data_IF_874321906454
#
_entry.id   IF_874321906454
#
_cell.length_a   1.000
_cell.length_b   1.000
_cell.length_c   1.000
_cell.angle_alpha   90.00
_cell.angle_beta   90.00
_cell.angle_gamma   90.00
#
_symmetry.space_group_name_H-M   'P 1'
#
loop_
_entity.id
_entity.type
_entity.pdbx_description
1 polymer ?
#
# COMPACT_ATOMS: atom_id res chain seq x y z
N UNK A 1 -5.76 23.04 -1.54
CA UNK A 1 -6.72 23.80 -1.02
C UNK A 1 -7.71 23.67 0.17
N UNK A 2 -7.89 24.13 0.96
CA UNK A 2 -8.71 23.70 2.28
C UNK A 2 -9.97 23.89 1.90
N UNK A 3 -10.53 24.06 0.61
CA UNK A 3 -12.07 24.07 0.06
C UNK A 3 -12.59 23.01 -0.87
N UNK A 4 -10.98 21.88 -0.99
CA UNK A 4 -11.33 20.80 -2.12
C UNK A 4 -12.34 19.69 -1.11
N UNK A 5 -13.22 19.34 -1.68
CA UNK A 5 -13.68 18.11 -1.02
C UNK A 5 -12.49 16.47 -1.75
N UNK A 6 -12.94 15.70 -0.35
CA UNK A 6 -12.44 14.62 -0.32
C UNK A 6 -12.57 13.42 -2.00
N UNK A 7 -13.25 13.65 -2.20
CA UNK A 7 -13.63 12.92 -3.77
C UNK A 7 -12.90 13.72 -4.49
N UNK A 8 -12.53 15.14 -4.70
CA UNK A 8 -12.10 16.12 -5.67
C UNK A 8 -10.33 15.97 -5.29
N UNK A 9 -9.84 15.69 -4.51
CA UNK A 9 -8.53 14.75 -4.62
C UNK A 9 -8.24 13.47 -4.56
N UNK A 10 -9.25 13.03 -4.49
CA UNK A 10 -9.47 11.25 -5.40
C UNK A 10 -8.58 11.17 -6.87
N UNK A 11 -9.84 12.37 -6.99
CA UNK A 11 -9.75 12.73 -8.23
C UNK A 11 -8.69 13.27 -9.41
N UNK A 12 -8.19 14.02 -8.76
CA UNK A 12 -6.94 14.67 -8.98
C UNK A 12 -5.72 13.86 -8.98
N UNK A 13 -5.43 13.21 -8.11
CA UNK A 13 -4.74 11.62 -8.42
C UNK A 13 -4.76 11.22 -8.91
N UNK A 14 -5.87 10.23 -9.63
CA UNK A 14 -6.34 9.56 -10.08
C UNK A 14 -5.47 9.84 -11.51
N UNK A 15 -5.95 11.16 -11.93
CA UNK A 15 -5.69 11.83 -13.17
C UNK A 15 -4.66 12.27 -13.67
N UNK A 16 -3.78 12.39 -11.97
CA UNK A 16 -2.51 12.97 -12.16
C UNK A 16 -1.33 11.33 -12.28
N UNK A 17 -1.76 10.70 -12.03
CA UNK A 17 -1.39 9.04 -12.19
C UNK A 17 -0.95 8.56 -13.22
N UNK A 18 -2.54 8.86 -13.54
CA UNK A 18 -2.90 8.57 -15.72
C UNK A 18 -2.04 9.13 -16.20
N UNK A 19 -1.78 10.79 -16.42
CA UNK A 19 -1.12 11.60 -16.90
C UNK A 19 0.40 10.94 -17.16
N UNK A 20 1.14 10.43 -15.54
CA UNK A 20 2.15 9.93 -15.55
C UNK A 20 2.39 8.80 -16.46
N UNK A 21 1.63 7.76 -16.14
CA UNK A 21 1.34 6.70 -17.07
C UNK A 21 1.48 6.56 -18.76
N UNK A 22 0.78 7.44 -18.79
CA UNK A 22 0.22 7.78 -20.10
C UNK A 22 1.74 8.28 -20.54
N UNK A 23 2.72 9.32 -20.06
CA UNK A 23 3.85 9.78 -20.76
C UNK A 23 5.02 8.66 -20.49
N UNK A 24 4.35 7.56 -20.24
CA UNK A 24 5.38 6.35 -20.05
C UNK A 24 6.07 6.55 -18.83
N UNK A 25 6.05 7.01 -17.97
CA UNK A 25 6.74 7.27 -16.52
C UNK A 25 6.36 6.09 -15.46
N UNK A 26 7.35 5.75 -14.67
CA UNK A 26 6.42 4.87 -13.22
C UNK A 26 6.51 5.64 -12.52
N UNK A 27 5.08 6.34 -11.69
CA UNK A 27 4.49 6.77 -10.70
C UNK A 27 4.91 6.49 -9.67
N UNK A 28 5.41 7.42 -8.45
CA UNK A 28 5.69 6.92 -7.06
C UNK A 28 4.80 8.33 -6.19
N UNK A 29 4.02 7.83 -5.68
CA UNK A 29 2.66 8.63 -4.87
C UNK A 29 3.07 8.56 -3.20
N UNK A 30 3.81 9.54 -2.75
CA UNK A 30 4.06 9.77 -1.33
C UNK A 30 2.81 10.29 -0.88
N UNK A 31 2.09 9.86 -0.10
CA UNK A 31 1.07 9.69 0.50
C UNK A 31 1.18 10.40 2.17
N UNK A 32 -0.32 10.75 2.67
CA UNK A 32 -0.92 10.56 4.05
C UNK A 32 -1.01 9.15 4.12
N UNK A 33 -2.41 9.20 4.36
CA UNK A 33 -3.31 7.78 4.46
C UNK A 33 -2.98 7.32 3.54
N UNK A 34 -3.49 4.89 3.85
CA UNK A 34 -3.48 4.78 2.56
C UNK A 34 -4.47 4.58 1.46
N UNK A 35 -5.70 5.13 1.66
CA UNK A 35 -6.70 5.66 0.39
C UNK A 35 -5.71 6.32 -0.54
N UNK A 36 -4.83 6.71 -0.98
CA UNK A 36 -4.00 7.12 -2.46
C UNK A 36 -4.11 5.97 -2.81
N UNK A 37 -3.99 4.77 -2.72
CA UNK A 37 -3.52 3.58 -3.55
C UNK A 37 -5.03 3.45 -4.10
N UNK A 38 -6.19 3.72 -3.56
CA UNK A 38 -7.30 3.56 -4.90
C UNK A 38 -7.45 4.44 -5.80
N UNK A 39 -7.44 5.55 -5.52
CA UNK A 39 -7.11 6.52 -6.82
C UNK A 39 -5.92 5.58 -7.87
N UNK A 40 -4.73 5.94 -7.56
CA UNK A 40 -3.42 5.19 -8.12
C UNK A 40 -3.60 3.77 -8.56
N UNK A 41 -4.62 2.69 -8.09
CA UNK A 41 -4.94 1.33 -9.14
C UNK A 41 -6.11 1.54 -10.32
N UNK A 42 -6.90 2.48 -9.10
CA UNK A 42 -7.95 3.10 -10.79
C UNK A 42 -6.93 3.84 -12.17
N UNK A 43 -6.01 4.47 -12.07
CA UNK A 43 -5.64 4.90 -13.18
C UNK A 43 -4.75 3.89 -13.35
N UNK A 44 -4.33 2.91 -12.65
CA UNK A 44 -3.16 2.25 -13.47
C UNK A 44 -4.02 0.74 -14.11
N UNK A 45 -5.07 0.54 -13.91
CA UNK A 45 -6.07 -0.25 -14.38
C UNK A 45 -6.56 -0.08 -16.07
N UNK A 46 -6.77 1.52 -16.34
CA UNK A 46 -6.60 1.61 -17.46
C UNK A 46 -5.91 1.49 -18.85
N UNK A 47 -4.84 1.41 -18.03
CA UNK A 47 -3.48 0.66 -18.96
C UNK A 47 -3.29 -0.68 -19.23
N UNK A 48 -4.39 -1.40 -18.59
CA UNK A 48 -4.45 -2.81 -18.81
C UNK A 48 -4.86 -4.12 -17.00
N UNK A 49 -4.72 -5.23 -16.77
CA UNK A 49 -4.82 -5.55 -15.99
C UNK A 49 -3.60 -5.81 -14.97
N UNK A 50 -3.59 -5.21 -14.06
CA UNK A 50 -2.38 -5.62 -12.81
C UNK A 50 -3.20 -6.56 -11.46
N UNK A 51 -2.02 -6.76 -10.61
CA UNK A 51 -2.22 -6.64 -8.94
C UNK A 51 -1.55 -5.74 -8.01
N UNK A 52 -2.22 -5.87 -7.03
CA UNK A 52 -1.48 -5.27 -5.57
C UNK A 52 -0.61 -6.37 -5.16
N UNK A 53 0.80 -5.86 -4.60
CA UNK A 53 1.54 -6.45 -3.63
C UNK A 53 1.56 -4.98 -2.21
N UNK A 54 0.52 -5.22 -1.25
CA UNK A 54 1.01 -4.66 -0.60
C UNK A 54 1.96 -4.80 1.08
N UNK A 55 2.56 -4.28 1.54
CA UNK A 55 3.19 -4.39 2.72
C UNK A 55 2.27 -3.33 3.45
N UNK A 56 1.90 -4.26 4.57
CA UNK A 56 0.28 -3.68 6.23
C UNK A 56 0.99 -4.45 7.20
N UNK A 57 0.93 -3.68 8.29
CA UNK A 57 0.37 -4.13 9.32
C UNK A 57 -0.94 -4.45 9.43
N UNK A 58 -1.81 -4.06 8.36
CA UNK A 58 -3.32 -4.01 8.49
C UNK A 58 -3.78 -4.64 7.46
N UNK A 59 -5.22 -5.05 7.70
CA UNK A 59 -6.01 -5.82 6.85
C UNK A 59 -6.61 -4.84 5.88
N UNK A 60 -6.73 -4.00 5.91
CA UNK A 60 -7.40 -2.77 5.29
C UNK A 60 -8.46 -2.83 4.45
N UNK A 61 -9.38 -4.57 5.10
CA UNK A 61 -10.44 -4.94 4.02
C UNK A 61 -11.77 -4.58 4.74
N UNK A 62 -11.78 -3.87 5.20
CA UNK A 62 -13.43 -3.58 6.01
C UNK A 62 -14.00 -3.16 4.79
N UNK A 63 -15.25 -3.18 4.56
CA UNK A 63 -16.09 -2.66 3.45
C UNK A 63 -16.56 -1.24 4.28
N UNK A 64 -16.54 -1.26 5.39
CA UNK A 64 -17.25 0.57 5.75
C UNK A 64 -16.02 0.37 7.16
N UNK A 65 -15.79 1.73 7.69
CA UNK A 65 -15.37 1.92 8.69
C UNK A 65 -16.00 3.56 9.11
N UNK A 66 -16.28 3.44 10.15
CA UNK A 66 -17.38 4.56 10.78
C UNK A 66 -18.12 5.48 10.10
N UNK A 67 -18.67 4.80 9.20
CA UNK A 67 -19.83 5.41 8.11
C UNK A 67 -19.17 5.60 6.30
N UNK A 68 -17.84 5.19 6.48
CA UNK A 68 -16.93 5.52 5.28
C UNK A 68 -16.95 4.36 4.76
N UNK A 69 -16.73 4.10 3.57
CA UNK A 69 -16.53 2.78 2.61
C UNK A 69 -15.26 3.79 1.62
N UNK A 70 -14.59 4.58 1.86
CA UNK A 70 -13.64 5.00 1.44
C UNK A 70 -13.03 6.13 2.56
N UNK A 71 -12.18 4.70 3.11
CA UNK A 71 -10.69 5.68 4.44
C UNK A 71 -9.89 4.65 4.26
N UNK A 72 -8.68 4.94 4.90
CA UNK A 72 -7.55 4.19 5.25
C UNK A 72 -8.09 2.73 5.41
N UNK A 73 -8.43 2.18 6.28
CA UNK A 73 -9.29 1.09 7.04
C UNK A 73 -10.04 0.08 6.18
N UNK A 74 -10.54 0.72 4.56
CA UNK A 74 -11.15 0.45 3.31
C UNK A 74 -10.09 0.43 2.25
N UNK A 75 -9.13 0.80 2.39
CA UNK A 75 -8.29 0.83 1.11
C UNK A 75 -7.35 0.00 0.14
N UNK A 76 -7.41 -1.37 1.22
CA UNK A 76 -7.18 -2.38 0.06
C UNK A 76 -8.48 -3.08 -0.13
N UNK A 77 -9.19 -3.17 0.34
CA UNK A 77 -10.80 -3.74 0.20
C UNK A 77 -11.13 -2.91 -1.41
N UNK A 78 -10.89 -1.74 -1.39
CA UNK A 78 -11.90 -1.08 -2.88
C UNK A 78 -10.31 -1.23 -3.74
N UNK A 79 -9.12 -1.35 -3.27
CA UNK A 79 -8.15 -1.88 -4.23
C UNK A 79 -8.31 -3.21 -5.15
N UNK A 80 -8.90 -4.32 -4.19
CA UNK A 80 -8.71 -5.32 -4.62
C UNK A 80 -10.20 -5.69 -5.14
N UNK A 81 -11.23 -4.83 -5.03
CA UNK A 81 -12.40 -4.78 -6.67
C UNK A 81 -11.61 -3.83 -7.44
N UNK A 82 -10.14 -3.36 -7.59
CA UNK A 82 -10.15 -3.12 -9.25
C UNK A 82 -8.77 -3.99 -9.78
N UNK A 83 -8.30 -4.65 -9.00
CA UNK A 83 -7.19 -5.27 -9.62
C UNK A 83 -7.54 -6.78 -9.74
N UNK A 84 -6.55 -7.70 -10.56
CA UNK A 84 -7.17 -9.05 -10.62
C UNK A 84 -6.32 -10.06 -9.43
N UNK A 85 -5.39 -9.37 -8.43
CA UNK A 85 -5.08 -9.86 -7.52
C UNK A 85 -3.99 -8.99 -6.98
N UNK A 86 -4.84 -9.29 -5.33
CA UNK A 86 -4.12 -8.70 -3.62
C UNK A 86 -3.60 -10.00 -3.27
N UNK A 87 -2.29 -9.34 -3.29
CA UNK A 87 -1.22 -9.86 -1.91
C UNK A 87 -0.72 -9.02 -0.95
N UNK A 88 -1.11 -9.37 0.41
CA UNK A 88 -1.00 -8.63 1.57
C UNK A 88 0.51 -8.91 2.30
N UNK A 89 1.32 -8.93 2.52
CA UNK A 89 2.58 -9.30 3.23
C UNK A 89 2.81 -8.46 4.59
N UNK A 90 3.12 -8.77 5.67
CA UNK A 90 3.45 -7.95 7.20
C UNK A 90 1.71 -8.08 7.74
N UNK A 91 0.64 -8.32 7.67
CA UNK A 91 -0.73 -8.29 8.54
C UNK A 91 -0.68 -9.34 9.37
N UNK A 92 -0.89 -8.53 10.82
CA UNK A 92 -0.86 -8.80 11.71
C UNK A 92 -1.93 -8.57 12.81
N UNK A 93 -2.56 -6.90 12.27
CA UNK A 93 -3.84 -6.78 12.85
C UNK A 93 -5.08 -7.15 11.84
N UNK A 94 -6.36 -7.68 12.65
CA UNK A 94 -7.14 -8.10 11.72
C UNK A 94 -8.67 -7.36 12.50
N UNK A 95 -9.40 -6.80 12.06
CA UNK A 95 -10.94 -6.89 12.10
C UNK A 95 -11.11 -8.60 11.66
N UNK A 96 -12.52 -9.14 12.32
CA UNK A 96 -12.69 -10.79 12.40
C UNK A 96 -13.18 -11.31 11.46
N UNK A 97 -14.11 -10.36 10.26
CA UNK A 97 -14.30 -11.18 9.55
C UNK A 97 -13.06 -11.55 8.39
N UNK A 98 -12.29 -10.45 8.41
CA UNK A 98 -10.59 -10.51 7.36
C UNK A 98 -10.07 -11.99 7.56
N UNK A 99 -10.21 -12.51 8.47
CA UNK A 99 -9.50 -13.47 8.72
C UNK A 99 -9.10 -14.28 7.54
N UNK A 100 -10.75 -15.04 7.49
CA UNK A 100 -11.17 -15.45 6.47
C UNK A 100 -11.01 -15.27 4.93
N UNK A 101 -9.92 -14.40 4.45
CA UNK A 101 -9.56 -13.57 3.57
C UNK A 101 -8.49 -14.27 2.85
N UNK A 102 -8.05 -14.55 1.48
CA UNK A 102 -6.96 -15.29 0.81
C UNK A 102 -5.53 -14.77 0.48
N UNK A 103 -5.87 -13.60 1.04
CA UNK A 103 -4.61 -12.28 0.37
C UNK A 103 -3.36 -12.25 1.38
N UNK A 104 -3.79 -12.88 2.79
CA UNK A 104 -2.54 -12.77 3.77
C UNK A 104 -1.44 -13.90 3.71
N UNK A 105 -0.58 -13.77 3.58
CA UNK A 105 0.59 -13.99 3.23
C UNK A 105 2.35 -13.66 3.81
N UNK A 106 2.87 -14.96 4.15
CA UNK A 106 4.34 -14.95 4.63
C UNK A 106 5.44 -14.04 3.88
N UNK A 107 6.23 -13.48 3.99
CA UNK A 107 7.38 -13.37 2.87
C UNK A 107 7.79 -14.58 2.51
N UNK A 108 8.22 -15.28 3.28
CA UNK A 108 8.51 -16.57 1.97
C UNK A 108 7.87 -17.22 0.74
N UNK A 109 6.46 -16.83 1.04
CA UNK A 109 5.55 -17.81 0.18
C UNK A 109 4.76 -16.47 -0.81
N UNK A 110 4.78 -15.32 -0.76
CA UNK A 110 4.40 -14.19 -1.67
C UNK A 110 4.78 -14.13 -3.07
N UNK A 111 5.67 -14.59 -3.85
CA UNK A 111 6.33 -14.83 -4.77
C UNK A 111 5.28 -15.61 -5.51
N UNK A 112 5.07 -16.57 -4.43
CA UNK A 112 3.99 -17.93 -5.56
C UNK A 112 2.46 -17.54 -5.44
N UNK A 113 2.33 -16.18 -4.72
CA UNK A 113 0.92 -15.95 -4.91
C UNK A 113 0.49 -14.76 -5.54
N UNK A 114 2.06 -14.03 -6.08
CA UNK A 114 1.76 -13.61 -7.24
C UNK A 114 1.72 -14.02 -8.99
N UNK A 115 1.38 -13.08 -9.75
CA UNK A 115 0.65 -14.00 -11.17
C UNK A 115 1.90 -13.17 -12.10
N UNK A 116 2.92 -13.88 -12.56
CA UNK A 116 3.86 -13.34 -13.93
C UNK A 116 3.35 -12.39 -14.63
N UNK A 117 1.88 -12.60 -14.82
CA UNK A 117 1.71 -12.42 -16.02
C UNK A 117 1.24 -11.05 -15.78
N UNK A 118 1.05 -10.50 -14.56
CA UNK A 118 0.84 -9.18 -14.35
C UNK A 118 1.41 -8.47 -13.94
N UNK A 119 1.72 -6.82 -14.41
CA UNK A 119 2.07 -6.09 -13.82
C UNK A 119 1.54 -5.76 -12.16
N UNK A 120 2.60 -5.25 -11.25
CA UNK A 120 2.48 -5.00 -9.83
C UNK A 120 2.36 -3.70 -10.02
N UNK A 121 1.16 -3.06 -8.87
CA UNK A 121 1.42 -1.77 -8.59
C UNK A 121 1.86 -2.32 -6.89
N UNK A 122 2.80 -1.65 -6.46
CA UNK A 122 3.63 -1.84 -5.08
C UNK A 122 3.32 -1.01 -3.87
N UNK A 123 2.38 -0.97 -3.05
CA UNK A 123 1.69 -0.44 -2.03
C UNK A 123 2.34 -0.80 -0.63
N UNK A 124 3.09 0.23 -0.02
CA UNK A 124 3.80 0.27 1.11
C UNK A 124 3.44 1.23 2.07
N UNK A 125 2.75 0.13 3.06
CA UNK A 125 2.28 1.27 3.96
C UNK A 125 3.61 0.97 5.39
N UNK A 126 3.95 2.08 6.00
CA UNK A 126 5.51 1.61 6.67
C UNK A 126 5.24 1.18 8.10
N UNK A 127 3.82 0.91 8.40
CA UNK A 127 3.58 0.23 9.63
C UNK A 127 3.61 -1.41 9.35
N UNK A 128 4.28 -1.72 8.11
CA UNK A 128 4.71 -2.80 7.34
C UNK A 128 6.07 -3.52 8.40
N UNK A 129 6.47 -2.46 9.20
CA UNK A 129 8.20 -2.14 9.74
C UNK A 129 7.96 -2.37 11.17
N UNK A 130 8.63 -3.16 12.58
CA UNK A 130 8.61 -3.33 13.35
C UNK A 130 8.35 -1.99 14.26
N UNK A 131 7.74 -1.61 14.99
CA UNK A 131 7.74 -0.29 15.65
C UNK A 131 8.76 -0.03 16.44
N UNK A 132 10.12 -0.83 16.68
CA UNK A 132 11.46 -0.44 17.38
C UNK A 132 12.44 0.14 15.69
N UNK A 133 12.01 0.02 14.64
CA UNK A 133 12.49 0.42 13.37
C UNK A 133 11.45 1.66 13.08
N UNK A 134 10.23 1.90 12.77
CA UNK A 134 9.70 2.72 12.12
C UNK A 134 8.64 3.19 13.36
N UNK A 135 8.57 3.54 14.32
CA UNK A 135 7.77 4.34 15.28
C UNK A 135 7.16 5.11 15.04
N UNK A 136 7.18 6.19 13.65
CA UNK A 136 6.63 7.04 13.05
C UNK A 136 5.52 6.94 12.10
N UNK A 137 4.64 5.57 12.69
CA UNK A 137 3.45 5.97 11.96
C UNK A 137 2.33 5.95 13.14
N UNK A 138 0.84 6.45 12.66
CA UNK A 138 -0.54 6.10 13.25
C UNK A 138 -0.97 5.31 14.07
N UNK A 139 -0.94 4.05 13.62
CA UNK A 139 -1.30 2.97 13.96
C UNK A 139 0.05 2.01 13.85
N UNK A 140 1.11 2.04 15.34
CA UNK A 140 1.89 0.90 15.08
C UNK A 140 1.76 -0.49 15.66
N UNK A 141 2.24 -1.73 15.05
CA UNK A 141 1.78 -2.95 15.67
C UNK A 141 2.98 -3.72 15.70
N UNK A 142 3.38 -4.33 16.74
CA UNK A 142 4.47 -5.24 17.03
C UNK A 142 4.49 -6.42 16.60
N UNK A 143 5.57 -6.68 16.45
CA UNK A 143 5.66 -8.07 15.74
C UNK A 143 6.35 -7.60 13.91
N UNK A 144 6.43 -6.78 13.84
CA UNK A 144 6.37 -6.12 12.23
C UNK A 144 7.55 -7.04 11.96
N UNK A 145 7.69 -6.73 10.01
CA UNK A 145 8.95 -6.94 9.36
C UNK A 145 10.82 -6.03 9.83
N UNK A 146 11.43 -6.72 9.48
CA UNK A 146 12.63 -6.01 9.76
C UNK A 146 13.17 -5.22 8.56
N UNK A 147 13.89 -4.46 8.43
CA UNK A 147 15.17 -3.97 7.14
C UNK A 147 15.63 -5.43 6.22
N UNK A 148 16.06 -6.30 6.61
CA UNK A 148 16.29 -7.37 6.15
C UNK A 148 15.14 -8.20 5.27
N UNK A 149 13.78 -8.10 6.04
CA UNK A 149 12.79 -8.88 5.21
C UNK A 149 12.38 -8.30 4.19
N UNK A 150 12.47 -6.80 4.28
CA UNK A 150 11.93 -5.79 3.42
C UNK A 150 13.25 -6.21 2.08
N UNK A 151 14.51 -6.10 2.16
CA UNK A 151 15.56 -6.67 0.87
C UNK A 151 15.16 -7.39 0.40
N UNK A 152 14.73 -8.66 1.04
CA UNK A 152 14.41 -9.72 0.44
C UNK A 152 13.07 -9.80 -0.08
N UNK A 153 12.80 -9.09 -0.29
CA UNK A 153 10.87 -8.94 -0.62
C UNK A 153 11.87 -8.05 -1.85
N UNK A 154 12.64 -7.35 -2.19
CA UNK A 154 13.31 -6.03 -3.25
C UNK A 154 13.67 -7.34 -4.32
N UNK A 155 14.38 -8.29 -3.94
CA UNK A 155 15.12 -9.17 -4.23
C UNK A 155 14.15 -10.35 -4.77
N UNK A 156 13.20 -10.46 -4.69
CA UNK A 156 12.06 -11.75 -5.28
C UNK A 156 11.13 -10.29 -6.19
N UNK A 157 10.96 -8.84 -6.24
CA UNK A 157 10.27 -8.16 -6.72
C UNK A 157 11.23 -8.16 -7.88
N UNK A 158 12.30 -8.07 -8.14
CA UNK A 158 13.33 -7.97 -9.49
C UNK A 158 13.11 -9.23 -10.57
N UNK A 159 12.15 -9.63 -10.38
CA UNK A 159 11.76 -10.76 -11.16
C UNK A 159 10.05 -10.73 -11.85
N UNK A 160 9.98 -9.34 -11.19
CA UNK A 160 8.18 -8.88 -11.82
C UNK A 160 8.13 -7.59 -12.03
N UNK A 161 7.29 -7.44 -13.16
CA UNK A 161 7.12 -6.06 -13.09
C UNK A 161 6.52 -5.07 -12.58
N UNK A 162 7.20 -3.75 -11.88
CA UNK A 162 6.44 -3.19 -10.95
C UNK A 162 5.97 -1.96 -11.95
N UNK A 163 4.77 -1.39 -12.33
CA UNK A 163 4.29 0.15 -13.10
C UNK A 163 4.19 0.97 -12.08
N UNK A 164 4.19 1.01 -10.84
CA UNK A 164 4.21 2.35 -9.97
C UNK A 164 3.99 2.18 -8.55
N UNK A 165 4.04 2.94 -7.50
CA UNK A 165 4.28 2.23 -6.01
C UNK A 165 3.48 3.48 -4.85
N UNK A 166 2.95 3.13 -4.62
CA UNK A 166 3.08 4.45 -3.11
C UNK A 166 3.39 3.96 -1.87
N UNK A 167 3.57 4.95 -1.19
CA UNK A 167 4.56 4.74 0.22
C UNK A 167 3.98 5.89 1.24
N UNK A 168 3.19 5.02 2.22
CA UNK A 168 2.34 5.80 3.14
C UNK A 168 2.03 5.71 4.83
N UNK A 169 1.49 6.44 5.40
CA UNK A 169 1.48 6.25 6.66
C UNK A 169 2.42 6.84 7.53
N UNK A 170 3.23 7.35 7.29
CA UNK A 170 4.75 7.99 7.91
C UNK A 170 4.22 9.68 8.55
N UNK A 171 4.10 9.15 9.85
CA UNK A 171 3.98 10.07 10.94
C UNK A 171 4.90 11.08 11.40
N UNK A 172 5.50 11.75 10.76
CA UNK A 172 6.84 12.21 11.38
C UNK A 172 6.56 12.94 13.20
N UNK A 173 5.27 13.38 13.34
CA UNK A 173 5.15 14.03 14.86
C UNK A 173 5.00 13.09 15.41
N UNK A 174 5.11 11.69 15.28
CA UNK A 174 5.06 10.76 16.57
C UNK A 174 6.42 9.62 17.03
N UNK A 175 7.23 10.28 15.52
CA UNK A 175 9.00 9.92 15.88
C UNK A 175 9.51 11.13 15.74
N UNK A 176 9.79 11.65 17.48
CA UNK A 176 11.15 13.22 17.51
C UNK A 176 12.42 12.55 17.13
N UNK A 177 12.92 11.58 16.91
CA UNK A 177 14.01 10.94 16.45
C UNK A 177 14.19 11.15 15.03
N UNK A 178 13.43 11.41 14.14
CA UNK A 178 13.08 11.25 12.60
C UNK A 178 13.62 10.23 12.21
N UNK A 179 14.05 8.88 12.68
CA UNK A 179 14.07 7.48 12.10
C UNK A 179 13.61 6.76 11.29
N UNK A 180 12.02 7.03 11.52
CA UNK A 180 11.03 6.57 10.47
C UNK A 180 11.28 7.83 9.25
N UNK A 181 11.10 8.97 8.94
CA UNK A 181 11.52 9.98 7.80
C UNK A 181 12.83 9.14 7.38
N UNK A 182 14.03 8.55 7.87
CA UNK A 182 15.40 8.59 7.41
C UNK A 182 14.69 6.63 6.45
N UNK A 183 13.91 5.99 7.02
CA UNK A 183 13.49 4.93 6.89
C UNK A 183 12.52 5.07 5.46
N UNK A 184 11.76 5.68 5.54
CA UNK A 184 10.55 5.88 4.70
C UNK A 184 11.40 6.58 3.29
N UNK A 185 12.59 7.60 3.19
CA UNK A 185 13.48 7.83 2.36
C UNK A 185 14.19 6.67 2.29
N UNK A 186 14.40 5.66 2.29
CA UNK A 186 15.27 4.62 1.76
C UNK A 186 15.11 3.50 1.16
N UNK A 187 13.17 3.23 1.43
CA UNK A 187 12.47 2.35 0.67
C UNK A 187 12.07 3.31 -0.80
#
# INVERSE_FOLDING_TARGET
>A
DPYRSFEEILAEEEAEVGRMMGDGKIPVVLGGEHTVVIPAVRAARKFGALQVLALDAHSDLREEYLGLKVCHATALRRASEIAANLVIVGARSFFGPDLDEPYFVEVAEFPKKLRPDFPIWFSVDLDFLDPSLCPGVTNPEPGGLFWTDFLEILRELRSFQVIGMDLVELAPIWDPSGVSAVCAAKL
#
